data_IF_075004892472
#
_entry.id   IF_075004892472
#
_cell.length_a   1.000
_cell.length_b   1.000
_cell.length_c   1.000
_cell.angle_alpha   90.00
_cell.angle_beta   90.00
_cell.angle_gamma   90.00
#
_symmetry.space_group_name_H-M   'P 1'
#
loop_
_entity.id
_entity.type
_entity.pdbx_description
1 polymer ?
#
# COMPACT_ATOMS: atom_id res chain seq x y z
N UNK A 1 -17.10 9.37 -12.75
CA UNK A 1 -16.17 8.11 -12.77
C UNK A 1 -14.78 8.76 -11.78
N UNK A 2 -14.76 8.40 -10.40
CA UNK A 2 -13.83 8.57 -9.44
C UNK A 2 -12.82 7.32 -9.58
N UNK A 3 -11.84 8.20 -9.57
CA UNK A 3 -10.38 7.19 -9.99
C UNK A 3 -10.06 6.52 -8.58
N UNK A 4 -9.46 5.17 -8.72
CA UNK A 4 -8.91 4.37 -7.20
C UNK A 4 -7.58 5.23 -6.54
N UNK A 5 -8.03 6.50 -6.41
CA UNK A 5 -6.51 6.89 -5.29
C UNK A 5 -6.94 7.27 -4.35
N UNK A 6 -7.34 6.84 -3.45
CA UNK A 6 -8.03 6.99 -1.92
C UNK A 6 -7.99 6.11 -0.72
N UNK A 7 -7.30 5.82 -0.05
CA UNK A 7 -7.09 4.52 1.06
C UNK A 7 -6.26 3.75 0.56
N UNK A 8 -4.95 3.43 0.88
CA UNK A 8 -4.39 3.24 1.98
C UNK A 8 -2.63 3.96 2.62
N UNK A 9 -3.27 5.38 3.27
CA UNK A 9 -1.81 5.22 4.25
C UNK A 9 -2.89 6.21 5.75
N UNK A 10 -2.76 5.54 6.95
CA UNK A 10 -1.27 5.63 7.85
C UNK A 10 -1.58 4.67 9.01
N UNK A 11 -0.53 3.87 8.93
CA UNK A 11 0.12 3.97 10.41
C UNK A 11 1.34 3.36 10.36
N UNK A 12 2.76 3.70 10.14
CA UNK A 12 3.05 5.50 10.94
C UNK A 12 4.64 5.80 9.97
N UNK A 13 4.76 6.91 9.80
CA UNK A 13 5.73 8.10 9.68
C UNK A 13 7.30 7.18 8.37
N UNK A 14 7.05 7.22 7.42
CA UNK A 14 7.89 7.29 6.39
C UNK A 14 7.69 8.62 5.19
N UNK A 15 7.18 9.34 5.60
CA UNK A 15 7.30 10.87 4.69
C UNK A 15 8.60 11.02 4.25
N UNK A 16 8.98 9.93 3.67
CA UNK A 16 10.14 10.30 2.68
C UNK A 16 10.04 9.18 0.92
N UNK A 17 10.10 10.25 -0.09
CA UNK A 17 10.01 9.55 -1.53
C UNK A 17 8.89 9.17 -1.78
N UNK A 18 7.95 9.85 -2.32
CA UNK A 18 7.34 9.55 -3.88
C UNK A 18 8.18 9.49 -4.90
N UNK A 19 8.84 9.01 -5.94
CA UNK A 19 9.58 8.98 -7.24
C UNK A 19 11.79 8.73 -6.59
N UNK A 20 12.26 7.86 -6.70
CA UNK A 20 12.47 7.35 -8.02
C UNK A 20 12.41 5.53 -8.26
N UNK A 21 11.89 5.06 -8.75
CA UNK A 21 12.92 3.92 -9.53
C UNK A 21 13.53 2.51 -9.10
N UNK A 22 13.14 1.94 -9.68
CA UNK A 22 14.38 0.25 -9.52
C UNK A 22 13.02 -1.05 -9.21
N UNK A 23 13.77 -2.31 -9.68
CA UNK A 23 12.49 -3.11 -10.17
C UNK A 23 12.61 -4.16 -8.82
N UNK A 24 11.21 -4.47 -9.14
CA UNK A 24 10.26 -5.81 -9.08
C UNK A 24 10.39 -6.65 -7.36
N UNK A 25 9.21 -6.18 -6.49
CA UNK A 25 8.48 -6.63 -5.67
C UNK A 25 7.53 -7.44 -7.25
N UNK A 26 8.20 -8.60 -7.35
CA UNK A 26 6.66 -9.57 -7.95
C UNK A 26 6.76 -10.48 -6.80
N UNK A 27 5.56 -10.34 -5.72
CA UNK A 27 4.84 -11.50 -5.67
C UNK A 27 3.26 -11.02 -5.77
N UNK A 28 2.93 -10.68 -7.31
CA UNK A 28 1.77 -10.67 -7.66
C UNK A 28 1.21 -12.34 -7.34
N UNK A 29 0.20 -12.14 -6.26
CA UNK A 29 -0.76 -12.78 -6.90
C UNK A 29 -1.46 -13.19 -7.90
N UNK A 30 -0.79 -14.30 -8.40
CA UNK A 30 -0.93 -15.35 -10.04
C UNK A 30 -2.06 -16.34 -9.60
N UNK A 31 -2.77 -16.14 -8.44
CA UNK A 31 -3.85 -17.78 -8.52
C UNK A 31 -5.31 -16.80 -7.76
N UNK A 32 -5.94 -15.96 -8.53
CA UNK A 32 -7.08 -15.56 -8.71
C UNK A 32 -7.73 -15.39 -9.41
N UNK A 33 -7.75 -15.87 -10.88
CA UNK A 33 -8.49 -15.72 -11.94
C UNK A 33 -9.80 -16.66 -11.64
N UNK A 34 -10.76 -15.65 -11.79
CA UNK A 34 -12.04 -16.19 -11.61
C UNK A 34 -12.79 -16.33 -9.89
N UNK A 35 -13.77 -14.82 -10.45
CA UNK A 35 -14.56 -14.45 -9.43
C UNK A 35 -13.89 -13.46 -8.47
N UNK A 36 -14.04 -12.10 -8.65
CA UNK A 36 -13.37 -10.59 -7.93
C UNK A 36 -13.67 -10.76 -6.55
N UNK A 37 -12.91 -11.65 -5.90
CA UNK A 37 -12.68 -11.42 -4.05
C UNK A 37 -11.90 -10.16 -3.20
N UNK A 38 -11.37 -9.60 -4.21
CA UNK A 38 -10.77 -8.26 -3.93
C UNK A 38 -11.97 -7.16 -3.63
N UNK A 39 -12.94 -7.18 -4.16
CA UNK A 39 -14.25 -6.55 -3.41
C UNK A 39 -15.13 -6.75 -2.54
N UNK A 40 -14.95 -8.38 -1.95
CA UNK A 40 -15.22 -8.62 -0.91
C UNK A 40 -14.32 -8.14 0.49
N UNK A 41 -13.09 -8.33 -0.05
CA UNK A 41 -11.84 -7.99 0.85
C UNK A 41 -12.05 -6.26 0.75
N UNK A 42 -12.48 -5.01 0.25
CA UNK A 42 -12.78 -3.75 0.32
C UNK A 42 -13.54 -3.26 1.34
N UNK A 43 -14.59 -4.15 1.72
CA UNK A 43 -15.38 -3.52 2.50
C UNK A 43 -15.14 -3.88 4.10
N UNK A 44 -14.17 -3.91 4.25
CA UNK A 44 -13.96 -4.30 5.90
C UNK A 44 -12.07 -3.47 6.55
N UNK A 45 -12.36 -2.16 5.86
CA UNK A 45 -11.45 -1.33 6.46
C UNK A 45 -12.42 -0.39 7.30
N UNK A 46 -13.20 -0.60 7.84
CA UNK A 46 -14.37 0.08 8.83
C UNK A 46 -13.95 0.30 10.12
N UNK A 47 -13.24 1.53 10.74
CA UNK A 47 -13.22 1.85 12.33
C UNK A 47 -14.17 0.89 12.86
N UNK A 48 -13.42 0.09 13.67
CA UNK A 48 -14.31 -0.70 14.33
C UNK A 48 -14.97 0.19 15.63
N UNK A 49 -14.02 0.85 16.26
CA UNK A 49 -14.19 1.82 17.26
C UNK A 49 -16.11 2.75 17.49
N UNK A 50 -16.18 3.10 16.02
CA UNK A 50 -17.68 3.68 15.90
C UNK A 50 -18.41 3.37 15.37
N UNK A 51 -18.76 1.84 15.28
CA UNK A 51 -20.46 1.19 14.78
C UNK A 51 -21.22 0.94 15.47
N UNK A 52 -22.21 1.71 16.01
CA UNK A 52 -23.02 1.61 16.54
C UNK A 52 -24.23 0.43 15.77
N UNK A 53 -23.84 -0.90 16.12
CA UNK A 53 -24.76 -1.90 16.52
C UNK A 53 -24.93 -2.73 14.46
N UNK A 54 -23.67 -2.96 14.10
CA UNK A 54 -24.32 -4.25 12.79
C UNK A 54 -25.34 -5.19 12.87
N UNK A 55 -24.90 -5.65 14.29
CA UNK A 55 -26.22 -6.39 14.80
C UNK A 55 -27.45 -5.95 14.81
N UNK A 56 -28.22 -4.58 15.09
CA UNK A 56 -29.23 -4.14 14.70
C UNK A 56 -29.38 -3.52 13.12
N UNK A 57 -27.82 -3.33 12.39
CA UNK A 57 -27.99 -3.31 10.78
C UNK A 57 -28.57 -4.79 10.32
N UNK A 58 -28.23 -5.64 10.69
CA UNK A 58 -28.83 -7.11 10.15
C UNK A 58 -30.42 -7.22 10.75
N UNK A 59 -30.80 -7.08 11.83
CA UNK A 59 -31.77 -7.29 12.49
C UNK A 59 -32.37 -6.70 11.40
N UNK A 60 -32.50 -4.83 11.03
CA UNK A 60 -33.11 -4.36 10.33
C UNK A 60 -33.12 -5.02 8.50
N UNK A 61 -32.95 -5.99 8.50
CA UNK A 61 -32.52 -6.82 7.24
C UNK A 61 -33.97 -7.80 6.64
N UNK A 62 -35.02 -7.31 6.56
CA UNK A 62 -35.77 -7.84 6.22
C UNK A 62 -36.01 -9.21 5.45
N UNK A 63 -35.01 -9.07 4.15
CA UNK A 63 -35.05 -10.34 3.00
C UNK A 63 -33.97 -11.16 3.58
N UNK A 64 -33.53 -11.38 4.77
CA UNK A 64 -32.88 -12.43 5.69
C UNK A 64 -33.73 -12.74 6.59
N UNK A 65 -33.65 -14.31 6.73
CA UNK A 65 -34.42 -14.86 7.79
C UNK A 65 -33.58 -14.92 8.91
N UNK A 66 -33.90 -15.54 10.27
CA UNK A 66 -33.64 -15.34 11.36
C UNK A 66 -32.45 -16.31 11.14
N UNK A 67 -32.22 -17.54 10.92
CA UNK A 67 -30.78 -17.93 10.67
C UNK A 67 -29.47 -17.40 9.95
N UNK A 68 -29.92 -16.49 8.92
CA UNK A 68 -28.94 -16.15 7.74
C UNK A 68 -28.64 -14.63 9.42
N UNK A 69 -29.27 -14.09 10.12
CA UNK A 69 -29.01 -13.19 10.59
C UNK A 69 -27.92 -13.38 11.69
N UNK A 70 -28.56 -14.49 12.09
CA UNK A 70 -27.41 -15.38 13.16
C UNK A 70 -25.99 -15.99 12.75
N UNK A 71 -25.98 -16.55 11.74
CA UNK A 71 -25.03 -16.66 10.45
C UNK A 71 -23.90 -15.67 10.64
N UNK A 72 -23.83 -14.23 10.12
CA UNK A 72 -23.28 -13.17 10.13
C UNK A 72 -22.90 -12.73 11.25
N UNK A 73 -23.85 -12.66 12.37
CA UNK A 73 -23.07 -12.62 13.72
C UNK A 73 -22.34 -13.53 14.59
N UNK A 74 -22.27 -14.86 14.36
CA UNK A 74 -21.56 -15.72 14.55
C UNK A 74 -20.40 -15.36 13.17
N UNK A 75 -20.18 -15.02 12.18
CA UNK A 75 -19.08 -14.85 11.16
C UNK A 75 -18.39 -13.78 11.89
N UNK A 76 -18.54 -12.48 12.09
CA UNK A 76 -17.96 -11.19 12.73
C UNK A 76 -17.67 -11.64 14.53
N UNK A 77 -18.06 -12.32 14.62
CA UNK A 77 -17.26 -12.50 16.09
C UNK A 77 -16.32 -13.64 16.65
N UNK A 78 -16.56 -14.81 14.92
CA UNK A 78 -15.68 -15.38 14.70
C UNK A 78 -14.17 -14.55 13.98
N UNK A 79 -14.16 -14.03 13.27
CA UNK A 79 -13.28 -13.07 12.79
C UNK A 79 -12.40 -11.89 13.38
N UNK A 80 -13.22 -11.75 14.78
CA UNK A 80 -12.77 -10.75 15.70
C UNK A 80 -11.09 -11.33 16.06
N UNK A 81 -10.76 -12.35 16.22
CA UNK A 81 -9.59 -12.44 16.99
C UNK A 81 -8.42 -12.59 15.50
N UNK A 82 -8.87 -13.02 14.66
CA UNK A 82 -8.12 -12.98 13.18
C UNK A 82 -7.60 -11.40 13.37
N UNK A 83 -8.62 -10.49 13.42
CA UNK A 83 -8.29 -9.29 13.16
C UNK A 83 -7.27 -8.82 14.12
N UNK A 84 -7.14 -8.79 15.73
CA UNK A 84 -7.15 -8.21 16.68
C UNK A 84 -5.38 -8.94 16.58
N UNK A 85 -5.30 -10.42 15.87
CA UNK A 85 -3.65 -10.69 15.55
C UNK A 85 -3.15 -10.40 14.94
N UNK A 86 -3.78 -9.97 13.44
CA UNK A 86 -3.35 -9.03 12.21
C UNK A 86 -2.60 -7.78 12.83
N UNK A 87 -3.47 -7.16 13.64
CA UNK A 87 -2.80 -5.88 14.35
C UNK A 87 -1.56 -5.62 15.00
N UNK A 88 -1.73 -6.74 16.10
CA UNK A 88 -0.79 -7.42 16.56
C UNK A 88 0.69 -7.22 15.72
N UNK A 89 0.25 -8.27 14.79
CA UNK A 89 1.88 -8.38 13.91
C UNK A 89 2.23 -7.33 13.14
N UNK A 90 1.37 -6.06 12.84
CA UNK A 90 1.60 -5.30 11.65
C UNK A 90 1.99 -4.31 12.68
N UNK A 91 1.95 -4.00 13.73
CA UNK A 91 2.17 -3.39 15.07
C UNK A 91 4.11 -4.14 15.49
N UNK A 92 3.93 -5.11 15.39
CA UNK A 92 5.30 -5.35 15.55
C UNK A 92 6.42 -5.27 14.63
N UNK A 93 6.03 -5.44 13.27
CA UNK A 93 6.98 -4.99 11.40
C UNK A 93 6.87 -3.79 11.33
N UNK A 94 5.96 -2.62 11.88
CA UNK A 94 6.40 -1.55 11.84
C UNK A 94 7.59 -1.03 13.09
N UNK A 95 7.60 -1.60 14.32
CA UNK A 95 8.21 -1.54 14.89
C UNK A 95 10.11 -1.69 14.49
N UNK A 96 9.91 -3.68 14.18
CA UNK A 96 10.97 -3.58 13.19
C UNK A 96 11.70 -2.75 12.09
N UNK A 97 10.41 -2.55 11.19
CA UNK A 97 10.97 -1.64 10.02
C UNK A 97 11.36 0.07 10.91
N UNK A 98 11.03 0.61 11.60
CA UNK A 98 11.35 2.02 12.21
C UNK A 98 12.60 1.63 12.86
N UNK A 99 12.91 0.65 13.62
CA UNK A 99 14.29 0.46 14.49
C UNK A 99 15.22 0.61 13.07
N UNK A 100 14.79 -0.46 11.83
CA UNK A 100 15.78 -0.60 11.06
C UNK A 100 16.10 0.71 10.10
N UNK A 101 14.95 1.10 9.93
CA UNK A 101 15.32 2.95 9.27
C UNK A 101 15.68 3.69 9.97
N UNK A 102 15.65 4.08 11.09
CA UNK A 102 16.24 4.53 12.04
C UNK A 102 17.59 5.01 11.65
N UNK A 103 18.57 3.82 11.24
CA UNK A 103 19.71 4.20 10.85
C UNK A 103 20.14 4.64 9.77
N UNK A 104 19.00 4.19 8.77
CA UNK A 104 18.68 4.94 7.61
C UNK A 104 18.95 6.86 7.61
N UNK A 105 18.36 7.23 8.61
CA UNK A 105 17.90 8.96 8.71
C UNK A 105 18.89 9.71 8.05
N UNK A 106 20.62 9.80 8.34
CA UNK A 106 21.52 10.33 8.04
C UNK A 106 21.40 10.53 6.22
N UNK A 107 21.29 8.92 5.53
CA UNK A 107 21.25 9.18 3.93
C UNK A 107 19.76 9.35 3.61
N UNK A 108 18.50 9.49 4.22
CA UNK A 108 17.61 10.24 3.84
C UNK A 108 17.69 11.66 4.01
N UNK A 109 18.33 11.85 4.85
CA UNK A 109 18.42 13.58 5.10
C UNK A 109 19.72 14.18 3.54
N UNK A 110 20.19 13.29 3.66
CA UNK A 110 21.68 13.73 2.45
C UNK A 110 20.63 13.69 0.97
N UNK A 111 19.67 12.52 0.81
CA UNK A 111 19.04 12.40 -0.23
C UNK A 111 18.07 13.61 -0.34
N UNK A 112 17.51 13.87 0.41
CA UNK A 112 16.38 15.22 0.71
C UNK A 112 17.58 16.81 0.27
N UNK A 113 18.28 16.85 1.01
CA UNK A 113 19.36 17.90 1.09
C UNK A 113 19.74 18.06 -0.59
N UNK A 114 20.39 16.92 -1.23
CA UNK A 114 20.52 17.16 -2.60
C UNK A 114 19.22 17.53 -3.65
N UNK A 115 18.23 16.53 -3.54
CA UNK A 115 16.89 17.17 -4.20
C UNK A 115 16.76 18.95 -3.74
N UNK A 116 16.94 19.20 -2.68
CA UNK A 116 16.14 20.24 -2.19
C UNK A 116 17.55 21.76 -3.19
N UNK A 117 18.75 21.49 -2.46
CA UNK A 117 19.55 22.14 -3.03
C UNK A 117 19.55 22.62 -4.72
N UNK A 118 19.00 21.90 -5.69
CA UNK A 118 18.70 22.19 -6.91
C UNK A 118 17.27 22.02 -7.18
N UNK A 119 15.90 22.32 -6.69
CA UNK A 119 14.74 21.31 -6.82
C UNK A 119 14.27 21.63 -7.78
N UNK A 120 14.50 23.42 -8.26
CA UNK A 120 14.45 24.83 -9.46
C UNK A 120 14.78 23.88 -10.92
N UNK A 121 15.49 23.18 -10.36
CA UNK A 121 16.16 22.32 -12.14
C UNK A 121 15.73 21.16 -11.51
N UNK A 122 15.32 20.40 -11.26
CA UNK A 122 14.48 19.11 -11.08
C UNK A 122 13.01 19.50 -11.57
N UNK A 123 12.82 20.37 -10.73
CA UNK A 123 11.50 21.05 -11.27
C UNK A 123 11.75 21.16 -13.06
N UNK A 124 12.34 22.05 -13.39
CA UNK A 124 12.26 22.52 -14.79
C UNK A 124 12.33 21.23 -15.83
N UNK A 125 13.31 20.08 -15.42
CA UNK A 125 13.45 18.90 -16.12
C UNK A 125 12.27 17.79 -15.47
N UNK A 126 11.28 18.12 -14.86
CA UNK A 126 9.97 17.40 -14.86
C UNK A 126 9.23 17.95 -15.92
N UNK A 127 9.20 19.32 -16.36
CA UNK A 127 8.40 19.63 -16.34
C UNK A 127 8.09 19.45 -18.26
N UNK A 128 9.27 18.71 -18.54
CA UNK A 128 9.21 18.00 -20.25
C UNK A 128 8.87 16.61 -19.29
N UNK A 129 8.21 16.11 -18.97
CA UNK A 129 7.59 15.43 -18.41
C UNK A 129 6.09 14.47 -19.88
N UNK A 130 6.54 14.24 -20.30
CA UNK A 130 4.71 13.38 -20.82
C UNK A 130 3.32 12.87 -19.61
N UNK A 131 2.49 13.33 -20.22
CA UNK A 131 1.59 12.14 -19.00
C UNK A 131 1.56 10.47 -19.41
N UNK A 132 2.73 10.09 -19.22
CA UNK A 132 3.23 8.76 -18.98
C UNK A 132 3.08 8.19 -17.67
N UNK A 133 2.55 6.74 -17.95
CA UNK A 133 2.84 5.70 -16.86
C UNK A 133 4.19 6.02 -16.09
N UNK A 134 4.21 6.13 -14.86
CA UNK A 134 5.71 6.08 -14.07
C UNK A 134 6.46 5.11 -14.04
N UNK A 135 6.46 3.61 -14.70
CA UNK A 135 7.47 3.02 -15.39
C UNK A 135 7.55 2.54 -16.02
N UNK A 136 7.33 3.83 -17.04
CA UNK A 136 7.38 4.17 -18.52
C UNK A 136 9.02 5.10 -18.78
N UNK A 137 8.76 5.76 -17.64
CA UNK A 137 9.69 7.20 -17.35
C UNK A 137 10.98 7.06 -17.92
N UNK A 138 12.26 7.20 -18.66
CA UNK A 138 13.15 7.00 -18.81
C UNK A 138 14.54 7.43 -17.38
N UNK A 139 14.90 7.25 -17.04
CA UNK A 139 16.01 7.55 -16.22
C UNK A 139 16.27 8.87 -15.86
N UNK A 140 16.71 9.54 -14.95
CA UNK A 140 17.20 11.15 -14.46
C UNK A 140 18.21 11.10 -15.42
N UNK A 141 19.46 10.15 -15.69
CA UNK A 141 20.24 10.49 -16.54
C UNK A 141 20.06 10.79 -17.68
N UNK A 142 18.99 9.70 -18.49
CA UNK A 142 18.49 9.55 -19.91
C UNK A 142 18.22 11.40 -20.02
N UNK A 143 16.80 11.50 -18.91
CA UNK A 143 15.88 12.66 -18.78
C UNK A 143 16.96 13.76 -19.24
N UNK A 144 17.95 14.37 -18.26
CA UNK A 144 19.04 14.85 -18.37
C UNK A 144 19.95 15.65 -19.35
N UNK A 145 20.08 13.97 -20.40
CA UNK A 145 20.76 14.03 -21.30
C UNK A 145 19.93 14.51 -22.62
N UNK A 146 18.72 13.86 -22.57
CA UNK A 146 17.81 14.21 -23.57
C UNK A 146 16.97 15.47 -23.60
N UNK A 147 16.38 16.17 -22.40
CA UNK A 147 16.08 17.55 -21.86
C UNK A 147 16.84 18.34 -23.00
N UNK A 148 15.29 19.12 -23.54
CA UNK A 148 16.14 20.51 -24.50
C UNK A 148 15.88 21.63 -23.44
N UNK A 149 14.80 22.04 -22.26
CA UNK A 149 14.77 23.21 -21.08
C UNK A 149 16.43 23.53 -20.61
N UNK A 150 17.06 22.28 -20.42
CA UNK A 150 17.81 22.68 -19.51
C UNK A 150 19.51 23.15 -20.27
N UNK A 151 20.21 23.99 -19.90
CA UNK A 151 21.77 24.61 -20.54
C UNK A 151 22.21 23.41 -19.65
N UNK A 152 23.64 24.28 -20.88
CA UNK A 152 25.22 22.92 -20.85
C UNK A 152 25.42 22.46 -19.02
N UNK A 153 25.34 23.88 -18.44
CA UNK A 153 26.12 23.92 -17.11
C UNK A 153 24.63 23.28 -15.95
N UNK A 154 23.87 23.68 -16.24
CA UNK A 154 22.38 23.00 -15.34
C UNK A 154 22.74 21.31 -15.88
N UNK A 155 22.46 21.02 -17.40
CA UNK A 155 22.90 19.27 -16.96
C UNK A 155 24.02 19.04 -16.19
N UNK A 156 24.94 19.53 -16.20
CA UNK A 156 26.30 19.27 -15.22
C UNK A 156 26.03 19.16 -14.11
N UNK A 157 25.21 20.00 -13.53
CA UNK A 157 25.03 19.78 -11.75
C UNK A 157 23.87 18.47 -11.94
N UNK A 158 23.02 18.72 -12.36
CA UNK A 158 22.01 17.55 -12.12
C UNK A 158 22.73 16.45 -12.51
N UNK A 159 23.75 16.22 -13.35
CA UNK A 159 24.14 15.00 -13.36
C UNK A 159 24.98 14.13 -12.21
N UNK A 160 26.01 15.40 -11.43
CA UNK A 160 26.43 15.19 -10.43
C UNK A 160 25.47 14.81 -9.42
N UNK A 161 24.21 15.53 -9.15
CA UNK A 161 23.09 15.60 -8.24
C UNK A 161 22.60 13.71 -8.53
N UNK A 162 22.56 13.80 -9.84
CA UNK A 162 21.70 12.28 -10.14
C UNK A 162 22.12 11.16 -10.44
N UNK A 163 23.60 10.77 -10.14
CA UNK A 163 24.66 10.36 -9.62
C UNK A 163 24.83 9.76 -7.97
N UNK A 164 24.94 10.63 -7.91
CA UNK A 164 24.57 10.83 -6.12
C UNK A 164 23.18 10.36 -5.54
N UNK A 165 22.47 10.60 -6.31
CA UNK A 165 21.13 10.28 -5.47
C UNK A 165 20.90 8.38 -6.20
N UNK A 166 21.61 7.95 -6.74
CA UNK A 166 21.71 6.55 -7.85
C UNK A 166 22.23 5.61 -6.49
N UNK A 167 23.77 6.21 -6.07
CA UNK A 167 23.92 5.99 -5.12
C UNK A 167 23.72 6.01 -3.66
N UNK A 168 22.91 6.94 -3.14
CA UNK A 168 21.98 6.69 -1.97
C UNK A 168 21.04 6.14 -2.32
N UNK A 169 20.26 5.84 -3.59
CA UNK A 169 18.99 4.67 -3.73
C UNK A 169 19.71 3.35 -3.64
N UNK A 170 20.52 3.15 -3.89
CA UNK A 170 21.11 1.63 -4.08
C UNK A 170 21.66 1.37 -2.43
N UNK A 171 21.47 2.69 -1.55
CA UNK A 171 22.48 2.37 -0.41
C UNK A 171 20.93 2.54 0.82
N UNK A 172 20.20 3.08 0.62
CA UNK A 172 18.74 3.09 0.91
C UNK A 172 18.33 1.32 1.09
N UNK A 173 18.22 1.25 -0.69
CA UNK A 173 17.43 -0.33 -0.86
C UNK A 173 18.28 -1.16 -0.24
N UNK A 174 19.33 -1.24 0.07
CA UNK A 174 20.34 -1.92 1.51
C UNK A 174 18.81 -2.16 2.67
N UNK A 175 18.57 -1.58 2.98
CA UNK A 175 17.99 -1.37 4.26
C UNK A 175 15.87 -1.47 3.89
N UNK A 176 15.89 -1.18 2.93
CA UNK A 176 14.28 -2.18 2.51
C UNK A 176 14.28 -3.65 2.50
N UNK A 177 15.54 -4.11 1.96
CA UNK A 177 16.13 -5.20 1.60
C UNK A 177 16.08 -6.02 3.18
N UNK A 178 16.55 -5.20 4.51
CA UNK A 178 16.70 -5.96 5.53
C UNK A 178 15.38 -5.98 6.28
N UNK A 179 14.65 -4.67 5.92
CA UNK A 179 13.10 -5.02 6.60
C UNK A 179 12.47 -6.09 5.76
N UNK A 180 12.53 -6.28 4.52
CA UNK A 180 12.18 -7.40 4.30
C UNK A 180 12.25 -8.72 5.02
N UNK A 181 13.83 -9.02 4.89
CA UNK A 181 14.08 -10.35 5.39
C UNK A 181 13.54 -10.41 7.30
N UNK A 182 13.78 -9.31 7.44
CA UNK A 182 13.86 -9.51 9.27
C UNK A 182 11.86 -9.31 9.61
N UNK A 183 11.02 -9.15 8.80
CA UNK A 183 9.71 -9.28 8.59
C UNK A 183 9.29 -10.03 8.19
N UNK A 184 9.83 -11.01 7.17
CA UNK A 184 9.34 -12.37 6.53
C UNK A 184 8.58 -13.08 6.93
N UNK A 185 8.75 -13.46 8.39
CA UNK A 185 8.15 -14.61 9.22
C UNK A 185 6.87 -13.94 9.38
N UNK A 186 6.86 -12.72 10.06
CA UNK A 186 5.62 -11.74 10.23
C UNK A 186 4.55 -11.93 9.61
N UNK A 187 5.05 -11.11 8.60
CA UNK A 187 4.43 -11.20 6.86
C UNK A 187 3.61 -12.19 6.81
N UNK A 188 4.44 -13.54 6.92
CA UNK A 188 4.04 -14.94 6.31
C UNK A 188 2.25 -15.30 7.12
N UNK A 189 2.78 -14.98 8.55
CA UNK A 189 1.70 -15.23 10.02
C UNK A 189 0.40 -14.26 9.39
N UNK A 190 0.73 -13.08 8.96
CA UNK A 190 -0.49 -11.97 8.39
C UNK A 190 -1.02 -12.62 7.45
N UNK A 191 -0.22 -13.39 6.27
CA UNK A 191 -0.86 -14.31 5.29
C UNK A 191 -1.71 -15.11 5.56
N UNK A 192 -1.27 -15.88 6.93
CA UNK A 192 -1.86 -17.27 6.98
C UNK A 192 -3.40 -16.88 7.91
N UNK A 193 -3.41 -15.71 8.76
CA UNK A 193 -4.48 -15.03 9.45
C UNK A 193 -5.30 -14.79 7.88
N UNK A 194 -5.24 -14.00 7.08
CA UNK A 194 -6.26 -13.59 6.06
C UNK A 194 -6.85 -15.05 5.29
N UNK A 195 -5.53 -15.98 5.42
CA UNK A 195 -6.15 -17.15 4.61
C UNK A 195 -7.68 -17.19 5.16
N UNK A 196 -7.67 -17.83 7.02
CA UNK A 196 -8.15 -17.91 7.52
C UNK A 196 -9.38 -17.13 7.42
N UNK A 197 -9.22 -15.98 7.63
CA UNK A 197 -10.16 -15.07 7.19
C UNK A 197 -11.39 -14.77 6.22
N UNK A 198 -10.74 -15.35 5.36
CA UNK A 198 -11.07 -15.64 3.48
C UNK A 198 -11.88 -17.10 3.84
N UNK A 199 -11.73 -18.35 4.42
CA UNK A 199 -12.04 -19.52 4.99
C UNK A 199 -13.51 -19.35 5.71
N UNK A 200 -13.46 -17.96 6.47
CA UNK A 200 -14.58 -17.73 7.54
C UNK A 200 -15.73 -17.32 6.38
N UNK A 201 -15.45 -15.84 5.67
CA UNK A 201 -16.15 -15.26 5.10
C UNK A 201 -16.95 -16.43 3.75
N UNK A 202 -16.16 -17.25 2.99
CA UNK A 202 -16.51 -17.98 2.00
C UNK A 202 -17.80 -18.83 2.70
N UNK A 203 -17.19 -19.11 3.56
CA UNK A 203 -19.03 -19.75 4.49
C UNK A 203 -20.33 -19.01 4.18
N UNK A 204 -20.30 -17.95 4.75
CA UNK A 204 -21.49 -17.02 4.56
C UNK A 204 -21.35 -15.80 3.18
N UNK A 205 -20.55 -16.59 1.87
CA UNK A 205 -20.13 -15.88 0.79
C UNK A 205 -22.22 -15.93 0.38
N UNK A 206 -22.92 -17.28 0.20
CA UNK A 206 -24.16 -16.98 -0.13
C UNK A 206 -24.94 -15.39 0.66
N UNK A 207 -24.96 -15.63 1.56
CA UNK A 207 -25.92 -14.40 2.34
C UNK A 207 -25.11 -12.91 2.37
N UNK A 208 -23.64 -12.64 1.77
CA UNK A 208 -23.19 -11.44 1.58
C UNK A 208 -23.73 -11.49 -0.36
N UNK A 209 -23.56 -12.10 -1.20
CA UNK A 209 -24.51 -12.44 -2.27
C UNK A 209 -25.86 -11.69 -2.42
N UNK A 210 -26.55 -12.48 -1.26
CA UNK A 210 -27.70 -11.99 -1.33
C UNK A 210 -28.18 -10.48 -0.51
N UNK A 211 -26.96 -10.38 0.28
CA UNK A 211 -26.58 -8.58 0.84
C UNK A 211 -27.02 -7.77 -0.61
N UNK A 212 -25.75 -7.70 -1.54
CA UNK A 212 -25.18 -7.12 -2.48
C UNK A 212 -26.29 -6.99 -3.62
N UNK A 213 -27.21 -7.84 -3.43
CA UNK A 213 -28.11 -7.66 -4.90
C UNK A 213 -29.28 -7.04 -4.14
N UNK A 214 -29.83 -7.60 -3.07
CA UNK A 214 -30.58 -6.25 -2.27
C UNK A 214 -30.66 -4.72 -1.90
N UNK A 215 -29.05 -4.90 -1.95
CA UNK A 215 -28.73 -3.03 -1.60
C UNK A 215 -28.24 -2.52 -2.40
N UNK A 216 -27.40 -3.36 -3.69
CA UNK A 216 -27.15 -2.41 -4.95
C UNK A 216 -28.57 -2.00 -5.90
N UNK A 217 -30.03 -2.45 -5.74
CA UNK A 217 -31.19 -2.28 -5.97
C UNK A 217 -32.03 -1.06 -6.20
N UNK A 218 -31.06 -0.23 -5.85
CA UNK A 218 -31.69 1.16 -4.64
C UNK A 218 -30.74 2.59 -5.04
#
# INVERSE_FOLDING_TARGET
>A
MLNQKAKILIAGMLTVATVIGGPSIKSEASMLKDVNSKEIVSIQTIDTSNQPNITKRFGEMNFLSQSEKQRLIDEKNAVKPYYNKIDSLEKEIRKISDNIMKDASEILKEYDSIVWANMTLWMKLDSEVPEISYDKLPSNTERIKTSKVLTKSEKEILKNDAKRLDEIDAEIQKYYDKVEKATATLSKQIDAEYAKLEAIYQKNSDIWQKIHKNMDGK
#
